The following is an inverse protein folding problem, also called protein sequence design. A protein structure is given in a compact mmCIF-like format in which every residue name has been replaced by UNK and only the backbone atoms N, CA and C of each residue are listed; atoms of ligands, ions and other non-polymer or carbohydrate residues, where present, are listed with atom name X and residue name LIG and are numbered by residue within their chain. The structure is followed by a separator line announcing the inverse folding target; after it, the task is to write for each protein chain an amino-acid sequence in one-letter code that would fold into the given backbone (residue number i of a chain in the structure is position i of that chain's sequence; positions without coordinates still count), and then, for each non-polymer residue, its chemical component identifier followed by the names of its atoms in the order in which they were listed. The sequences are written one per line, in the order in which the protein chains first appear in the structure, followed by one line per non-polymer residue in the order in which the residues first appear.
data_IF_139215026053
#
_entry.id   IF_139215026053
#
_cell.length_a   1.000
_cell.length_b   1.000
_cell.length_c   1.000
_cell.angle_alpha   90.00
_cell.angle_beta   90.00
_cell.angle_gamma   90.00
#
_symmetry.space_group_name_H-M   'P 1'
#
loop_
_entity.id
_entity.type
_entity.pdbx_description
1 polymer ?
#
# COMPACT_ATOMS: atom_id res chain seq x y z
N UNK A 1 -57.57 15.05 4.10
CA UNK A 1 -55.88 15.57 3.98
C UNK A 1 -55.06 15.17 5.77
N UNK A 2 -55.19 15.49 6.92
CA UNK A 2 -54.52 15.21 7.69
C UNK A 2 -54.72 13.58 8.00
N UNK A 3 -55.41 12.94 8.18
CA UNK A 3 -55.03 11.66 8.24
C UNK A 3 -54.58 10.35 7.03
N UNK A 4 -54.59 11.18 6.22
CA UNK A 4 -53.74 10.36 5.76
C UNK A 4 -51.77 10.83 5.25
N UNK A 5 -51.83 12.11 5.74
CA UNK A 5 -50.38 12.16 6.02
C UNK A 5 -49.72 11.65 7.50
N UNK A 6 -50.40 11.60 8.65
CA UNK A 6 -50.26 10.70 9.54
C UNK A 6 -49.84 9.50 9.13
N UNK A 7 -51.01 8.68 8.49
CA UNK A 7 -50.47 7.35 8.30
C UNK A 7 -49.39 7.13 7.39
N UNK A 8 -49.10 8.00 6.34
CA UNK A 8 -47.94 8.01 5.47
C UNK A 8 -46.41 8.24 6.16
N UNK A 9 -46.40 9.23 7.48
CA UNK A 9 -45.83 9.12 8.32
C UNK A 9 -45.35 7.69 9.42
N UNK A 10 -46.14 6.82 9.64
CA UNK A 10 -46.20 5.85 10.40
C UNK A 10 -45.62 5.02 9.69
N UNK A 11 -46.16 5.28 7.90
CA UNK A 11 -45.40 3.77 7.27
C UNK A 11 -43.91 4.06 7.17
N UNK A 12 -43.31 5.18 6.51
CA UNK A 12 -42.26 5.88 6.72
C UNK A 12 -41.20 5.61 7.79
N UNK A 13 -41.99 5.25 9.25
CA UNK A 13 -41.30 5.60 9.92
C UNK A 13 -41.02 3.67 10.90
N UNK A 14 -42.29 3.02 10.22
CA UNK A 14 -42.11 1.47 10.69
C UNK A 14 -41.31 0.63 9.74
N UNK A 15 -40.18 0.56 9.32
CA UNK A 15 -39.40 -0.67 8.47
C UNK A 15 -39.21 -2.43 9.10
N UNK A 16 -40.63 -2.17 9.71
CA UNK A 16 -41.21 -3.40 10.13
C UNK A 16 -42.54 -4.07 9.58
N UNK A 17 -42.63 -5.87 9.48
CA UNK A 17 -43.57 -5.92 8.75
C UNK A 17 -44.77 -6.01 9.33
N UNK A 18 -44.58 -6.29 10.56
CA UNK A 18 -45.59 -7.03 11.63
C UNK A 18 -46.05 -5.53 12.29
N UNK A 19 -46.10 -4.45 11.80
CA UNK A 19 -47.26 -3.08 11.58
C UNK A 19 -47.86 -3.04 10.98
N UNK A 20 -47.55 -3.58 9.92
CA UNK A 20 -48.70 -3.81 8.78
C UNK A 20 -49.94 -4.45 8.56
N UNK A 21 -49.32 -5.83 9.36
CA UNK A 21 -50.32 -6.58 9.44
C UNK A 21 -51.46 -6.68 10.71
N UNK A 22 -51.19 -5.72 11.86
CA UNK A 22 -52.31 -4.64 12.66
C UNK A 22 -53.28 -3.97 12.14
N UNK A 23 -52.93 -3.50 11.02
CA UNK A 23 -53.40 -2.44 10.53
C UNK A 23 -54.61 -2.79 9.74
N UNK A 24 -54.44 -3.99 9.07
CA UNK A 24 -55.47 -4.43 7.73
C UNK A 24 -56.55 -5.29 7.91
N UNK A 25 -56.49 -5.44 9.39
CA UNK A 25 -57.69 -6.85 9.55
C UNK A 25 -59.00 -6.57 9.71
N UNK A 26 -59.33 -5.05 10.23
CA UNK A 26 -60.88 -4.79 10.69
C UNK A 26 -61.77 -3.61 9.15
N UNK A 27 -60.37 -3.17 8.54
CA UNK A 27 -60.92 -2.61 7.80
C UNK A 27 -60.69 -2.58 5.86
N UNK A 28 -60.41 -3.79 5.72
CA UNK A 28 -60.26 -4.53 4.65
C UNK A 28 -61.21 -4.31 3.44
N UNK A 29 -62.52 -4.21 3.49
CA UNK A 29 -63.14 -4.07 2.64
C UNK A 29 -63.12 -2.61 1.67
N UNK A 30 -62.24 -1.91 1.65
CA UNK A 30 -62.43 -0.94 0.66
C UNK A 30 -61.34 -1.03 -0.60
N UNK A 31 -61.76 -1.41 -1.38
CA UNK A 31 -61.41 -1.14 -2.81
C UNK A 31 -60.01 -0.24 -2.85
N UNK A 32 -60.11 0.78 -2.52
CA UNK A 32 -59.17 2.21 -2.89
C UNK A 32 -57.66 2.02 -1.78
N UNK A 33 -58.20 1.35 -0.67
CA UNK A 33 -56.63 1.03 0.65
C UNK A 33 -55.61 -0.04 0.50
N UNK A 34 -56.81 -1.25 -0.79
CA UNK A 34 -56.18 -2.11 -1.18
C UNK A 34 -55.40 -1.82 -2.83
N UNK A 35 -55.80 -0.31 -3.25
CA UNK A 35 -54.93 0.09 -4.51
C UNK A 35 -53.79 0.51 -4.17
N UNK A 36 -54.03 1.10 -2.54
CA UNK A 36 -52.98 2.00 -1.90
C UNK A 36 -51.58 1.08 -1.34
N UNK A 37 -52.31 0.16 -0.82
CA UNK A 37 -51.21 -0.90 0.22
C UNK A 37 -50.34 -1.50 -1.41
N UNK A 38 -50.98 -1.62 -2.49
CA UNK A 38 -50.38 -2.52 -3.71
C UNK A 38 -49.68 -1.17 -4.33
N UNK A 39 -50.13 -0.07 -4.72
CA UNK A 39 -49.43 1.02 -5.19
C UNK A 39 -47.48 1.47 -3.97
N UNK A 40 -48.13 0.80 -2.89
CA UNK A 40 -46.96 1.32 -2.04
C UNK A 40 -46.09 -0.07 -1.75
N UNK A 41 -46.70 -0.96 -1.99
CA UNK A 41 -45.47 -2.12 -2.18
C UNK A 41 -45.01 -2.45 -3.44
N UNK A 42 -45.51 -2.40 -4.63
CA UNK A 42 -44.95 -1.57 -5.89
C UNK A 42 -44.05 -0.67 -5.82
N UNK A 43 -43.97 0.82 -5.88
CA UNK A 43 -42.81 1.40 -5.47
C UNK A 43 -41.70 0.76 -4.98
N UNK A 44 -42.02 0.12 -3.31
CA UNK A 44 -41.13 0.04 -2.62
C UNK A 44 -40.41 -1.35 -3.32
N UNK A 45 -41.01 -2.07 -3.99
CA UNK A 45 -40.24 -3.23 -4.69
C UNK A 45 -38.95 -2.41 -6.00
N UNK A 46 -40.13 -1.65 -6.87
CA UNK A 46 -39.48 -1.00 -7.72
C UNK A 46 -38.65 -0.11 -7.30
N UNK A 47 -38.83 0.65 -6.03
CA UNK A 47 -37.26 1.50 -5.24
C UNK A 47 -36.00 0.36 -5.11
N UNK A 48 -36.36 -0.59 -4.19
CA UNK A 48 -35.46 -1.32 -3.71
C UNK A 48 -34.38 -1.95 -4.82
N UNK A 49 -34.97 -2.27 -5.98
CA UNK A 49 -34.39 -2.51 -7.30
C UNK A 49 -34.07 -1.35 -8.02
N UNK A 50 -33.53 -0.37 -7.86
CA UNK A 50 -33.36 0.59 -8.41
C UNK A 50 -31.92 1.65 -6.82
N UNK A 51 -32.12 1.55 -6.20
CA UNK A 51 -31.66 2.19 -5.00
C UNK A 51 -30.27 1.50 -4.45
N UNK A 52 -29.79 0.62 -5.17
CA UNK A 52 -28.36 0.53 -4.89
C UNK A 52 -27.46 2.07 -5.68
N UNK A 53 -26.95 2.49 -4.79
CA UNK A 53 -26.16 3.54 -5.33
C UNK A 53 -24.53 2.73 -6.27
N UNK A 54 -24.18 3.87 -6.97
CA UNK A 54 -23.12 3.24 -7.85
C UNK A 54 -21.76 2.66 -6.57
N UNK A 55 -21.70 3.12 -5.69
CA UNK A 55 -20.71 2.98 -4.37
C UNK A 55 -21.41 1.79 -3.90
N UNK A 56 -22.37 1.15 -3.72
CA UNK A 56 -23.00 -0.01 -3.41
C UNK A 56 -22.56 -1.33 -4.36
N UNK A 57 -23.35 -1.02 -5.23
CA UNK A 57 -23.34 -2.23 -6.63
C UNK A 57 -21.68 -2.35 -6.80
N UNK A 58 -20.70 -0.91 -6.20
CA UNK A 58 -18.81 -0.85 -6.33
C UNK A 58 -18.47 -1.84 -5.43
N UNK A 59 -18.85 -1.34 -4.12
CA UNK A 59 -18.67 -2.21 -3.12
C UNK A 59 -18.89 -3.55 -3.09
N UNK A 60 -19.55 -3.99 -3.64
CA UNK A 60 -20.05 -5.53 -3.72
C UNK A 60 -18.86 -6.38 -5.16
N UNK A 61 -18.60 -5.19 -5.41
CA UNK A 61 -17.40 -6.31 -7.09
C UNK A 61 -16.32 -7.08 -6.19
N UNK A 62 -16.36 -8.42 -6.71
CA UNK A 62 -15.26 -9.42 -6.50
C UNK A 62 -14.38 -9.12 -7.31
N UNK A 63 -13.07 -9.40 -7.07
CA UNK A 63 -11.77 -9.69 -8.26
C UNK A 63 -11.98 -10.62 -8.49
N UNK A 64 -11.81 -10.65 -10.42
CA UNK A 64 -11.54 -11.79 -10.71
C UNK A 64 -9.81 -11.93 -11.49
N UNK A 65 -9.23 -12.95 -11.22
CA UNK A 65 -7.95 -13.41 -11.78
C UNK A 65 -7.85 -13.46 -13.31
N UNK A 66 -6.78 -12.14 -13.77
CA UNK A 66 -7.54 -12.31 -15.16
C UNK A 66 -5.80 -12.99 -16.12
N UNK A 67 -4.55 -12.46 -15.42
CA UNK A 67 -3.20 -12.64 -16.20
C UNK A 67 -2.63 -12.84 -14.78
N UNK A 68 -1.88 -13.44 -15.03
CA UNK A 68 -0.25 -13.73 -14.37
C UNK A 68 0.81 -14.02 -15.24
N UNK A 69 1.84 -13.17 -14.31
CA UNK A 69 3.26 -13.08 -15.61
C UNK A 69 4.37 -13.51 -14.58
N UNK A 70 5.20 -14.37 -15.30
CA UNK A 70 6.41 -14.50 -13.99
C UNK A 70 7.50 -13.80 -14.85
N UNK A 71 8.64 -13.37 -14.21
CA UNK A 71 9.90 -12.85 -14.45
C UNK A 71 10.98 -13.14 -14.00
N UNK A 72 11.89 -13.99 -14.77
CA UNK A 72 12.59 -14.74 -13.91
C UNK A 72 13.81 -15.30 -15.14
N UNK A 73 14.79 -15.76 -14.98
CA UNK A 73 15.76 -17.02 -15.64
C UNK A 73 16.55 -17.95 -15.07
N UNK A 74 17.03 -19.25 -15.68
CA UNK A 74 17.32 -19.93 -15.13
C UNK A 74 18.56 -19.63 -14.33
N UNK A 75 18.35 -20.58 -13.10
CA UNK A 75 19.23 -20.09 -11.78
C UNK A 75 18.89 -18.91 -11.15
N UNK A 76 18.59 -18.04 -11.80
CA UNK A 76 18.52 -16.57 -11.12
C UNK A 76 17.77 -16.43 -9.82
N UNK A 77 18.09 -15.54 -8.72
CA UNK A 77 17.23 -14.74 -7.69
C UNK A 77 16.91 -13.30 -8.24
N UNK A 78 15.30 -13.33 -8.88
CA UNK A 78 15.04 -12.24 -9.59
C UNK A 78 13.55 -11.68 -8.71
N UNK A 79 13.72 -10.67 -7.88
CA UNK A 79 12.81 -9.74 -7.01
C UNK A 79 12.04 -8.76 -7.62
N UNK A 80 10.55 -8.79 -7.56
CA UNK A 80 9.73 -7.67 -7.76
C UNK A 80 9.58 -6.75 -7.00
N UNK A 81 10.09 -5.49 -6.89
CA UNK A 81 10.29 -4.66 -5.96
C UNK A 81 9.08 -3.75 -5.74
N UNK A 82 8.72 -2.73 -6.31
CA UNK A 82 7.68 -2.08 -6.06
C UNK A 82 6.66 -2.43 -8.15
N UNK A 83 5.79 -1.32 -8.28
CA UNK A 83 5.10 -1.11 -9.45
C UNK A 83 4.29 0.60 -9.53
N UNK A 84 4.19 0.93 -10.60
CA UNK A 84 2.82 1.69 -10.26
C UNK A 84 2.18 1.59 -11.73
N UNK A 85 1.29 2.74 -11.82
CA UNK A 85 0.54 2.50 -12.85
C UNK A 85 -0.20 4.11 -12.98
N UNK A 86 0.06 4.12 -14.27
CA UNK A 86 -0.10 5.62 -14.48
C UNK A 86 -1.87 6.01 -14.79
N UNK A 87 -2.24 7.40 -15.40
CA UNK A 87 -3.87 7.64 -15.62
C UNK A 87 -4.48 7.15 -16.95
N UNK A 88 -3.12 6.69 -17.90
CA UNK A 88 -3.26 5.58 -19.11
C UNK A 88 -3.66 4.12 -19.05
N UNK A 89 -3.34 3.61 -17.98
CA UNK A 89 -3.77 2.05 -17.46
C UNK A 89 -1.95 1.55 -17.98
N UNK A 90 -0.59 2.37 -18.04
CA UNK A 90 0.21 1.69 -18.16
C UNK A 90 0.78 1.42 -17.11
N UNK A 91 0.99 -0.01 -17.04
CA UNK A 91 1.57 -0.59 -15.63
C UNK A 91 3.08 -0.43 -15.86
N UNK A 92 4.06 -0.14 -14.79
CA UNK A 92 5.40 0.04 -14.53
C UNK A 92 5.77 -0.51 -13.63
N UNK A 93 6.78 -1.16 -13.91
CA UNK A 93 7.61 -2.26 -12.63
C UNK A 93 9.44 -2.11 -12.05
N UNK A 94 9.54 -2.43 -11.10
CA UNK A 94 11.20 -2.27 -11.16
C UNK A 94 11.46 -3.21 -9.92
N UNK A 95 12.78 -4.03 -9.57
CA UNK A 95 13.17 -5.16 -9.10
C UNK A 95 14.51 -5.38 -9.61
N UNK A 96 15.21 -6.38 -8.72
CA UNK A 96 16.80 -6.60 -9.10
C UNK A 96 16.81 -7.98 -9.48
N UNK A 97 17.62 -8.62 -10.18
CA UNK A 97 18.03 -9.69 -10.35
C UNK A 97 20.02 -10.42 -10.07
N UNK A 98 19.89 -11.12 -10.30
CA UNK A 98 21.37 -12.03 -10.07
C UNK A 98 21.42 -12.25 -11.34
N UNK A 99 20.47 -12.47 -12.27
CA UNK A 99 21.21 -13.21 -13.66
C UNK A 99 20.45 -12.44 -14.56
N UNK A 100 20.69 -12.46 -16.09
CA UNK A 100 20.26 -12.41 -17.41
C UNK A 100 18.87 -12.86 -17.25
N UNK A 101 17.85 -11.08 -17.61
CA UNK A 101 16.61 -11.84 -17.61
C UNK A 101 15.95 -10.90 -18.80
N UNK A 102 15.00 -10.73 -19.44
CA UNK A 102 14.61 -10.03 -20.83
C UNK A 102 15.53 -9.78 -22.06
N UNK A 103 16.44 -11.04 -22.08
CA UNK A 103 17.27 -11.94 -23.38
C UNK A 103 18.57 -10.75 -23.24
N UNK A 104 19.00 -9.95 -22.00
CA UNK A 104 20.04 -9.51 -21.59
C UNK A 104 21.04 -10.06 -20.26
N UNK A 105 22.34 -9.99 -20.79
CA UNK A 105 23.24 -10.58 -19.63
C UNK A 105 23.36 -9.57 -18.50
N UNK A 106 23.71 -10.78 -17.53
CA UNK A 106 23.93 -9.84 -16.15
C UNK A 106 25.19 -9.28 -16.14
N UNK A 107 25.03 -7.91 -15.58
CA UNK A 107 26.56 -6.56 -16.06
C UNK A 107 27.39 -6.95 -14.57
N UNK A 108 26.48 -6.85 -13.63
CA UNK A 108 26.27 -6.59 -12.10
C UNK A 108 26.84 -7.69 -11.28
N UNK A 109 26.71 -7.57 -9.83
CA UNK A 109 26.81 -9.05 -9.10
C UNK A 109 24.81 -8.89 -9.09
N UNK A 110 24.37 -7.43 -8.79
CA UNK A 110 22.84 -8.10 -8.75
C UNK A 110 22.63 -6.54 -9.51
N UNK A 111 21.61 -6.53 -10.46
CA UNK A 111 21.27 -5.65 -11.86
C UNK A 111 19.91 -5.07 -11.39
N UNK A 112 19.34 -4.00 -11.63
CA UNK A 112 17.84 -3.66 -11.64
C UNK A 112 17.54 -3.81 -12.68
N UNK A 113 16.15 -4.63 -12.75
CA UNK A 113 15.17 -4.29 -13.96
C UNK A 113 14.01 -3.52 -13.62
N UNK A 114 13.48 -3.51 -14.98
CA UNK A 114 12.65 -2.15 -15.48
C UNK A 114 11.82 -2.53 -16.21
N UNK A 115 10.46 -2.57 -16.09
CA UNK A 115 9.76 -2.91 -17.52
C UNK A 115 8.54 -1.54 -17.49
N UNK A 116 7.89 -1.89 -18.72
CA UNK A 116 6.28 -1.04 -18.72
C UNK A 116 5.80 -1.93 -19.54
N UNK A 117 4.35 -1.79 -19.17
CA UNK A 117 3.54 -2.85 -19.68
C UNK A 117 1.84 -2.51 -20.60
N UNK A 118 1.63 -2.42 -21.24
CA UNK A 118 0.31 -2.34 -21.09
C UNK A 118 -0.89 -2.91 -20.26
N UNK A 119 -2.33 -2.03 -19.97
CA UNK A 119 -3.29 -2.49 -19.30
C UNK A 119 -3.50 -4.35 -19.51
N UNK A 120 -3.40 -4.77 -20.35
CA UNK A 120 -2.76 -5.94 -21.03
C UNK A 120 -1.90 -7.21 -20.41
N UNK A 121 -0.96 -6.42 -19.97
CA UNK A 121 0.62 -7.00 -19.32
C UNK A 121 1.63 -7.20 -20.43
N UNK A 122 1.19 -7.21 -21.34
CA UNK A 122 2.25 -7.15 -22.54
C UNK A 122 3.24 -6.05 -22.36
N UNK A 123 4.53 -6.50 -22.89
CA UNK A 123 5.76 -5.42 -22.41
C UNK A 123 5.77 -4.60 -23.75
N UNK A 124 5.67 -3.28 -23.76
CA UNK A 124 6.03 -2.16 -24.47
C UNK A 124 7.54 -1.98 -24.46
N UNK A 125 8.60 -1.63 -23.25
CA UNK A 125 9.62 -2.14 -23.24
C UNK A 125 10.51 -2.64 -21.90
N UNK A 126 11.44 -3.30 -22.25
CA UNK A 126 11.90 -3.71 -20.52
C UNK A 126 13.39 -3.62 -20.56
N UNK A 127 13.72 -3.38 -19.50
CA UNK A 127 15.34 -3.55 -19.21
C UNK A 127 16.13 -3.66 -18.45
N UNK A 128 16.94 -3.94 -18.45
CA UNK A 128 17.94 -4.29 -17.55
C UNK A 128 19.40 -3.35 -17.09
N UNK A 129 19.62 -3.19 -15.84
CA UNK A 129 20.79 -1.99 -15.85
C UNK A 129 21.52 -2.60 -15.04
N UNK A 130 22.83 -3.15 -14.98
CA UNK A 130 23.80 -3.33 -14.01
C UNK A 130 25.24 -2.45 -14.01
N UNK A 131 25.91 -2.69 -13.48
CA UNK A 131 27.31 -2.13 -13.37
C UNK A 131 28.35 -3.12 -12.59
N UNK A 132 29.82 -3.45 -13.86
CA UNK A 132 30.71 -4.71 -12.80
C UNK A 132 31.07 -4.21 -11.74
N UNK A 133 30.57 -5.54 -11.27
CA UNK A 133 31.17 -5.87 -9.48
C UNK A 133 30.36 -5.00 -8.44
N UNK A 134 29.17 -4.49 -8.98
CA UNK A 134 28.39 -3.58 -8.42
C UNK A 134 27.15 -4.17 -7.97
N UNK A 135 26.56 -4.31 -6.83
CA UNK A 135 25.44 -4.39 -6.56
C UNK A 135 24.36 -3.39 -6.16
N UNK A 136 23.34 -3.30 -7.42
CA UNK A 136 22.50 -2.59 -7.22
C UNK A 136 21.09 -2.74 -7.01
N UNK A 137 20.45 -2.58 -5.65
CA UNK A 137 19.37 -2.59 -5.10
C UNK A 137 18.18 -1.85 -5.66
N UNK A 138 16.78 -2.16 -6.03
CA UNK A 138 16.15 -1.15 -6.14
C UNK A 138 14.69 -0.98 -5.03
N UNK A 139 14.81 0.42 -4.80
CA UNK A 139 13.52 -0.02 -3.47
C UNK A 139 11.65 0.02 -3.86
N UNK A 140 12.08 1.52 -5.23
CA UNK A 140 10.88 2.20 -5.35
C UNK A 140 10.65 2.93 -7.10
N UNK A 141 9.75 2.55 -7.79
CA UNK A 141 9.35 3.22 -8.63
C UNK A 141 8.02 4.38 -9.03
N UNK A 142 8.42 4.98 -9.40
CA UNK A 142 7.20 6.25 -9.75
C UNK A 142 7.13 7.08 -11.40
N UNK A 143 5.52 7.05 -11.27
CA UNK A 143 5.92 7.95 -12.84
C UNK A 143 5.13 9.31 -12.69
N UNK A 144 5.81 10.33 -13.24
CA UNK A 144 5.05 11.62 -13.68
C UNK A 144 4.18 11.68 -14.88
N UNK A 145 3.29 13.29 -14.76
CA UNK A 145 2.25 13.17 -15.15
C UNK A 145 3.09 13.54 -17.29
N UNK A 146 4.05 13.33 -17.08
CA UNK A 146 4.89 13.36 -18.50
C UNK A 146 5.65 12.01 -19.34
N UNK A 147 4.69 11.14 -18.22
CA UNK A 147 5.05 9.85 -18.17
C UNK A 147 6.62 9.34 -17.98
N UNK A 148 7.54 10.11 -17.12
CA UNK A 148 8.92 10.04 -17.06
C UNK A 148 8.87 9.40 -15.76
N UNK A 149 9.84 8.16 -15.93
CA UNK A 149 10.46 7.36 -14.57
C UNK A 149 10.78 7.37 -13.98
N UNK A 150 10.44 7.36 -12.59
CA UNK A 150 11.56 7.64 -11.96
C UNK A 150 12.11 6.24 -10.89
N UNK A 151 13.01 6.12 -10.96
CA UNK A 151 13.49 4.85 -9.37
C UNK A 151 14.59 5.23 -8.91
N UNK A 152 14.36 4.68 -7.30
CA UNK A 152 15.71 5.41 -6.47
C UNK A 152 15.64 3.64 -5.69
N UNK A 153 16.84 3.45 -5.44
CA UNK A 153 17.52 2.46 -4.69
C UNK A 153 18.90 2.82 -4.09
N UNK A 154 19.56 1.55 -3.56
CA UNK A 154 21.13 1.70 -2.95
C UNK A 154 22.16 1.07 -3.94
N UNK A 155 23.25 1.11 -3.40
CA UNK A 155 24.58 0.47 -4.43
C UNK A 155 25.37 0.82 -3.55
N UNK A 156 26.46 -0.25 -3.49
CA UNK A 156 27.75 -0.50 -3.09
C UNK A 156 28.94 -0.45 -3.91
N UNK A 157 28.54 0.47 -5.25
CA UNK A 157 29.61 0.97 -6.45
C UNK A 157 29.42 1.87 -6.68
N UNK A 158 30.18 2.18 -7.69
CA UNK A 158 30.32 3.66 -8.40
C UNK A 158 29.26 4.00 -9.94
N UNK A 159 27.93 3.42 -9.26
CA UNK A 159 26.68 3.50 -10.26
C UNK A 159 25.80 4.46 -9.87
N UNK A 160 25.00 5.36 -10.62
CA UNK A 160 25.51 5.79 -11.82
C UNK A 160 26.40 6.78 -11.31
N UNK A 161 26.80 7.29 -10.11
CA UNK A 161 28.02 8.35 -10.04
C UNK A 161 29.10 7.44 -8.90
N UNK A 162 30.00 8.56 -8.61
CA UNK A 162 30.67 7.66 -7.71
C UNK A 162 30.41 7.42 -6.44
N UNK A 163 30.91 6.48 -5.71
CA UNK A 163 30.49 5.97 -4.25
C UNK A 163 31.08 6.85 -3.03
N UNK A 164 30.95 7.35 -2.23
CA UNK A 164 31.12 8.29 -1.17
C UNK A 164 30.69 7.64 -0.02
N UNK A 165 30.04 6.53 0.05
CA UNK A 165 29.71 6.02 1.86
C UNK A 165 30.11 4.45 1.85
N UNK A 166 29.94 3.62 2.56
CA UNK A 166 29.80 2.27 2.81
C UNK A 166 28.42 1.58 1.25
N UNK A 167 27.06 2.64 1.43
CA UNK A 167 26.13 2.78 0.27
C UNK A 167 25.76 3.75 0.50
N UNK A 168 25.16 3.64 -0.99
CA UNK A 168 25.02 5.38 -1.32
C UNK A 168 23.59 5.38 -1.71
N UNK A 169 22.27 5.99 -1.82
CA UNK A 169 21.36 6.29 -2.41
C UNK A 169 21.56 6.49 -3.92
N UNK A 170 20.99 5.93 -4.68
CA UNK A 170 20.78 6.99 -6.18
C UNK A 170 19.19 7.11 -6.41
N UNK A 171 18.81 8.02 -6.87
CA UNK A 171 17.66 8.36 -7.94
C UNK A 171 18.08 8.60 -9.86
N UNK A 172 17.49 8.07 -10.23
CA UNK A 172 17.38 7.57 -11.88
C UNK A 172 16.27 8.43 -12.29
N UNK A 173 16.23 9.06 -13.42
CA UNK A 173 14.86 9.71 -14.53
C UNK A 173 15.30 9.37 -15.27
N UNK A 174 14.23 8.20 -15.89
CA UNK A 174 14.20 7.63 -17.60
C UNK A 174 12.87 8.47 -18.35
N UNK A 175 13.09 8.77 -19.48
CA UNK A 175 11.45 9.19 -20.20
C UNK A 175 10.55 8.32 -20.65
N UNK A 176 9.75 8.44 -21.00
CA UNK A 176 8.55 7.69 -21.65
C UNK A 176 9.07 6.10 -22.67
N UNK A 177 9.92 6.32 -23.20
CA UNK A 177 10.27 4.77 -23.73
C UNK A 177 11.57 4.40 -22.51
N UNK A 178 11.51 4.81 -21.69
CA UNK A 178 13.02 4.10 -20.95
C UNK A 178 14.38 4.51 -21.23
N UNK A 179 14.77 5.82 -21.66
CA UNK A 179 15.68 6.18 -21.97
C UNK A 179 16.35 7.34 -20.87
N UNK A 180 17.17 7.25 -20.22
CA UNK A 180 18.05 7.83 -19.03
C UNK A 180 17.84 9.57 -19.43
N UNK A 181 17.34 10.07 -18.62
CA UNK A 181 17.61 11.76 -18.41
C UNK A 181 18.03 12.28 -17.79
N UNK A 182 18.44 11.79 -16.46
CA UNK A 182 19.51 11.85 -15.78
C UNK A 182 19.49 11.17 -14.31
N UNK A 183 20.77 11.07 -13.24
CA UNK A 183 21.04 9.98 -12.43
C UNK A 183 21.64 11.18 -11.51
N UNK A 184 21.44 10.62 -10.18
CA UNK A 184 21.84 11.06 -9.13
C UNK A 184 22.59 10.17 -8.14
N UNK A 185 23.80 10.04 -7.61
CA UNK A 185 24.24 9.06 -6.21
C UNK A 185 24.17 10.10 -4.75
N UNK A 186 23.75 10.05 -4.20
CA UNK A 186 24.24 10.73 -2.91
C UNK A 186 24.62 9.59 -1.11
N UNK A 187 25.53 9.47 -0.71
CA UNK A 187 25.62 9.33 0.48
C UNK A 187 26.74 9.98 1.22
N UNK A 188 27.60 9.48 2.44
CA UNK A 188 28.10 9.81 3.41
C UNK A 188 29.25 9.11 3.87
N UNK A 189 30.28 9.60 3.83
CA UNK A 189 31.75 8.93 4.49
C UNK A 189 31.61 8.10 5.13
N UNK A 190 31.40 6.57 5.03
CA UNK A 190 31.68 5.74 6.45
C UNK A 190 30.21 5.47 6.32
N UNK A 191 29.60 5.88 5.98
CA UNK A 191 28.17 5.03 6.31
C UNK A 191 27.06 4.64 5.21
N UNK A 192 26.06 4.60 5.58
CA UNK A 192 25.04 3.54 4.91
C UNK A 192 23.64 4.42 4.60
N UNK A 193 23.47 5.18 3.30
CA UNK A 193 22.29 6.25 3.22
C UNK A 193 21.30 4.99 2.13
N UNK A 194 19.97 4.57 2.47
CA UNK A 194 19.43 3.61 2.56
C UNK A 194 18.17 3.98 1.93
N UNK A 195 17.19 4.61 1.07
CA UNK A 195 16.27 4.71 0.66
C UNK A 195 15.25 3.99 0.63
N UNK A 196 13.65 4.19 1.04
CA UNK A 196 12.52 3.25 1.42
C UNK A 196 11.45 3.15 0.19
N UNK A 197 11.22 4.49 0.18
CA UNK A 197 9.90 4.70 -0.72
C UNK A 197 9.85 6.29 -1.15
N UNK A 198 9.66 6.91 -2.29
CA UNK A 198 9.13 7.84 -3.23
C UNK A 198 7.90 8.40 -3.36
N UNK A 199 7.80 9.40 -3.82
CA UNK A 199 6.17 10.12 -4.34
C UNK A 199 6.98 11.39 -5.33
N UNK A 200 5.84 11.87 -5.78
CA UNK A 200 5.86 12.64 -6.50
C UNK A 200 5.10 13.95 -6.35
N UNK A 201 5.39 15.10 -6.52
CA UNK A 201 4.54 16.41 -6.74
C UNK A 201 3.60 16.61 -8.32
N UNK A 202 3.34 17.46 -8.44
CA UNK A 202 2.43 17.54 -9.56
C UNK A 202 3.36 17.97 -10.79
N UNK A 203 4.01 18.76 -10.39
CA UNK A 203 5.39 19.16 -11.54
C UNK A 203 6.49 18.40 -11.55
N UNK A 204 6.56 17.03 -10.83
CA UNK A 204 7.76 15.78 -10.95
C UNK A 204 8.74 15.92 -10.12
N UNK A 205 8.62 17.25 -8.93
CA UNK A 205 9.73 17.12 -7.84
C UNK A 205 9.42 15.69 -7.22
N UNK A 206 10.25 15.32 -6.49
CA UNK A 206 10.77 13.75 -6.07
C UNK A 206 11.12 14.30 -4.68
N UNK A 207 10.26 13.58 -3.67
CA UNK A 207 10.11 13.27 -1.87
C UNK A 207 10.68 11.63 -2.17
N UNK A 208 11.64 11.45 -1.25
CA UNK A 208 12.27 10.24 -0.80
C UNK A 208 12.53 10.03 0.84
N UNK A 209 12.28 9.28 1.47
CA UNK A 209 12.38 8.77 2.84
C UNK A 209 13.29 7.86 2.68
N UNK A 210 13.88 7.44 3.63
CA UNK A 210 14.79 5.98 4.32
C UNK A 210 15.21 6.48 5.78
N UNK A 211 16.32 5.69 5.75
CA UNK A 211 17.30 5.76 6.74
C UNK A 211 18.66 6.11 6.65
N UNK A 212 19.81 6.24 7.28
CA UNK A 212 20.72 6.51 7.23
C UNK A 212 21.55 6.17 8.64
N UNK A 213 23.03 5.46 8.13
CA UNK A 213 23.47 5.35 9.77
C UNK A 213 24.15 6.39 9.86
N UNK A 214 24.46 7.49 9.47
CA UNK A 214 24.98 8.74 9.51
C UNK A 214 24.57 10.18 9.73
N UNK A 215 24.76 11.47 9.98
CA UNK A 215 24.26 12.53 9.76
C UNK A 215 23.72 12.96 8.44
N UNK A 216 22.97 12.19 7.99
CA UNK A 216 22.06 12.93 6.65
C UNK A 216 21.09 13.92 7.12
N UNK A 217 21.88 15.06 6.59
CA UNK A 217 20.02 16.05 6.65
C UNK A 217 20.43 16.91 7.59
N UNK A 218 21.18 16.39 8.62
CA UNK A 218 21.20 16.83 10.41
C UNK A 218 22.32 16.41 11.51
N UNK A 219 22.17 16.50 12.39
CA UNK A 219 23.77 16.33 13.50
C UNK A 219 23.47 14.82 13.98
N UNK A 220 21.97 14.37 14.12
CA UNK A 220 21.66 13.47 14.95
C UNK A 220 22.73 11.99 14.44
N UNK A 221 22.83 11.10 15.91
CA UNK A 221 23.67 10.37 15.88
C UNK A 221 22.98 9.13 15.82
N UNK A 222 23.60 7.61 15.30
CA UNK A 222 22.52 6.62 14.94
C UNK A 222 21.99 6.32 13.86
N UNK A 223 20.95 5.24 13.60
CA UNK A 223 20.28 4.53 12.50
C UNK A 223 19.13 5.69 12.50
N UNK A 224 18.82 6.94 11.48
CA UNK A 224 18.12 7.69 11.25
C UNK A 224 17.36 7.40 9.99
N UNK A 225 15.99 8.04 10.49
CA UNK A 225 15.48 8.44 9.40
C UNK A 225 15.74 9.71 8.38
N UNK A 226 15.53 9.80 7.59
CA UNK A 226 15.53 10.84 6.74
C UNK A 226 14.33 11.67 5.47
N UNK A 227 14.51 12.85 5.03
CA UNK A 227 13.38 13.41 3.93
C UNK A 227 14.18 14.20 3.38
N UNK A 228 14.41 14.21 2.14
CA UNK A 228 15.34 14.10 0.89
C UNK A 228 14.02 15.17 -0.42
N UNK A 229 14.32 16.18 -0.96
CA UNK A 229 13.39 16.78 -2.15
C UNK A 229 14.73 16.76 -3.10
N UNK A 230 14.12 16.52 -4.35
CA UNK A 230 14.65 16.91 -5.56
C UNK A 230 13.83 17.51 -6.29
N UNK A 231 14.39 18.55 -7.26
CA UNK A 231 13.31 19.41 -8.19
C UNK A 231 13.61 18.30 -9.62
N UNK A 232 12.56 18.43 -10.22
CA UNK A 232 12.07 17.91 -11.26
C UNK A 232 13.73 17.95 -12.12
N UNK A 233 14.80 18.36 -12.09
CA UNK A 233 15.64 18.91 -13.11
C UNK A 233 17.00 17.94 -12.46
N UNK A 234 16.62 16.82 -11.29
CA UNK A 234 17.66 16.15 -10.03
C UNK A 234 18.50 17.03 -9.27
N UNK A 235 18.53 18.69 -9.39
CA UNK A 235 19.13 18.99 -8.57
C UNK A 235 18.44 19.29 -6.94
N UNK A 236 19.26 18.90 -6.03
CA UNK A 236 18.55 18.58 -4.46
C UNK A 236 18.18 20.09 -4.24
N UNK A 237 16.95 20.29 -3.54
CA UNK A 237 15.94 21.24 -2.62
C UNK A 237 16.70 21.19 -1.47
N UNK A 238 16.55 20.42 -0.40
CA UNK A 238 16.58 20.17 0.61
C UNK A 238 16.67 19.18 1.21
N UNK A 239 16.72 18.90 2.61
CA UNK A 239 17.06 17.04 3.21
C UNK A 239 16.98 17.40 4.93
N UNK A 240 16.14 16.53 5.09
CA UNK A 240 15.90 16.95 6.91
C UNK A 240 15.98 15.73 7.23
N UNK A 241 16.67 15.30 8.76
CA UNK A 241 16.62 14.18 9.49
C UNK A 241 15.22 13.63 10.17
N UNK A 242 15.15 12.70 10.15
CA UNK A 242 13.90 12.35 11.05
C UNK A 242 14.51 11.28 12.39
N UNK A 243 14.05 11.99 13.36
CA UNK A 243 14.73 10.93 14.72
C UNK A 243 14.99 11.29 15.77
N UNK A 244 15.24 10.80 16.65
CA UNK A 244 15.51 11.23 18.26
C UNK A 244 16.94 11.32 18.08
N UNK A 245 17.84 11.50 18.76
CA UNK A 245 19.43 11.58 19.39
C UNK A 245 19.17 10.04 20.60
N UNK A 246 19.95 9.35 19.39
CA UNK A 246 20.39 7.48 20.21
C UNK A 246 19.16 6.82 19.89
N UNK A 247 18.20 7.22 19.51
CA UNK A 247 17.30 6.20 18.61
C UNK A 247 17.05 5.92 17.34
N UNK A 248 16.18 4.68 17.03
CA UNK A 248 15.99 4.28 15.77
C UNK A 248 14.86 4.69 15.40
N UNK A 249 14.86 5.41 14.22
CA UNK A 249 14.38 5.79 12.63
C UNK A 249 14.38 5.56 11.68
N UNK A 250 13.09 4.28 11.48
CA UNK A 250 12.77 3.91 10.17
C UNK A 250 11.59 4.16 9.19
N UNK A 251 11.59 5.32 8.84
CA UNK A 251 10.38 5.63 7.67
C UNK A 251 10.39 4.24 6.56
N UNK A 252 9.26 4.25 6.72
CA UNK A 252 8.45 2.63 5.70
C UNK A 252 7.99 3.50 4.40
N UNK A 253 7.15 4.52 4.53
CA UNK A 253 6.14 4.97 3.56
C UNK A 253 6.39 6.38 3.43
N UNK A 254 6.00 6.65 2.41
CA UNK A 254 5.64 8.55 2.01
C UNK A 254 4.53 8.41 1.29
N UNK A 255 3.82 9.65 1.51
CA UNK A 255 2.62 9.91 0.33
C UNK A 255 2.69 11.46 0.39
N UNK A 256 2.35 11.45 -0.62
CA UNK A 256 2.14 13.13 -1.06
C UNK A 256 0.49 13.17 -1.45
N UNK A 257 0.07 14.33 -0.40
CA UNK A 257 -1.21 15.13 -1.07
C UNK A 257 -1.50 15.99 -1.97
N UNK A 258 -2.06 15.75 -3.27
CA UNK A 258 -1.72 16.54 -4.53
C UNK A 258 -2.83 17.59 -4.21
N UNK A 259 -3.74 17.63 -3.30
CA UNK A 259 -4.89 18.70 -3.17
C UNK A 259 -4.42 19.73 -2.05
N UNK A 260 -3.49 19.27 -1.36
CA UNK A 260 -2.78 20.05 -0.29
C UNK A 260 -1.69 20.65 -0.33
N UNK A 261 -0.96 19.60 -0.95
CA UNK A 261 1.11 20.09 -0.99
C UNK A 261 1.25 19.09 0.14
N UNK A 262 0.43 18.09 1.04
CA UNK A 262 1.68 17.92 2.00
C UNK A 262 1.88 16.73 1.69
N UNK A 263 2.74 16.35 2.91
CA UNK A 263 4.09 14.99 2.40
C UNK A 263 3.31 13.94 3.73
N UNK A 264 3.22 13.12 3.61
CA UNK A 264 2.95 12.38 4.97
C UNK A 264 4.14 11.41 5.02
N UNK A 265 4.89 11.15 6.03
CA UNK A 265 5.40 9.76 6.27
C UNK A 265 5.38 9.17 7.56
N UNK A 266 5.74 7.68 7.19
CA UNK A 266 5.31 6.86 8.38
C UNK A 266 6.36 5.65 8.25
N UNK A 267 6.78 5.26 9.95
CA UNK A 267 7.91 4.44 9.75
C UNK A 267 7.56 3.78 11.55
N UNK A 268 8.38 3.27 11.65
CA UNK A 268 8.67 2.72 13.03
C UNK A 268 10.18 3.08 13.53
N UNK A 269 9.63 3.23 15.26
CA UNK A 269 10.53 3.94 15.80
C UNK A 269 10.50 3.34 17.42
N UNK A 270 11.55 3.80 17.98
CA UNK A 270 11.59 3.40 19.44
C UNK A 270 11.66 4.68 20.42
N UNK A 271 11.68 5.80 19.71
CA UNK A 271 11.22 7.12 20.58
C UNK A 271 10.23 7.47 20.63
N UNK A 272 9.87 8.38 21.95
CA UNK A 272 8.88 9.42 21.71
C UNK A 272 9.44 10.65 20.89
N UNK A 273 8.63 10.66 19.93
CA UNK A 273 8.66 12.16 18.44
C UNK A 273 8.05 13.27 18.88
N UNK A 274 7.02 13.28 19.45
CA UNK A 274 6.44 14.64 20.23
C UNK A 274 7.20 15.09 21.22
N UNK A 275 7.67 14.22 22.62
CA UNK A 275 8.77 15.02 23.87
C UNK A 275 9.78 15.14 23.02
N UNK A 276 10.44 14.57 21.84
CA UNK A 276 11.71 14.08 21.50
C UNK A 276 12.71 13.41 22.68
N UNK A 277 11.96 12.59 23.18
CA UNK A 277 12.51 12.04 24.39
C UNK A 277 12.69 10.16 24.00
N UNK A 278 13.12 9.21 24.76
CA UNK A 278 13.10 8.14 25.29
C UNK A 278 12.46 7.52 26.56
N UNK A 279 11.08 6.61 26.33
CA UNK A 279 11.09 5.36 25.38
C UNK A 279 9.90 6.42 24.69
N UNK A 280 9.76 5.03 23.47
CA UNK A 280 8.28 5.22 23.00
C UNK A 280 7.31 4.73 24.12
N UNK A 281 6.20 4.53 23.35
CA UNK A 281 5.15 3.90 24.04
C UNK A 281 4.93 2.32 23.82
N UNK A 282 5.28 1.86 23.67
CA UNK A 282 5.53 0.42 23.09
C UNK A 282 7.00 0.27 22.69
N UNK A 283 7.33 -0.81 22.30
CA UNK A 283 8.72 -1.23 22.08
C UNK A 283 9.30 -0.63 20.81
N UNK A 284 8.37 -1.26 19.92
CA UNK A 284 8.53 -0.10 18.66
C UNK A 284 7.20 0.42 18.12
N UNK A 285 6.79 2.06 17.84
CA UNK A 285 5.73 1.99 17.68
C UNK A 285 5.82 2.90 15.93
N UNK A 286 4.60 3.10 15.58
CA UNK A 286 4.28 3.43 14.02
C UNK A 286 4.07 5.30 14.56
N UNK A 287 4.72 5.66 13.94
CA UNK A 287 4.66 7.45 13.78
C UNK A 287 4.56 8.04 12.70
N UNK A 288 3.79 9.15 12.63
CA UNK A 288 3.23 9.72 11.38
C UNK A 288 3.74 11.11 10.93
N UNK A 289 4.91 11.68 10.51
CA UNK A 289 5.39 12.83 10.76
C UNK A 289 4.53 13.49 9.11
N UNK A 290 4.39 14.77 9.40
CA UNK A 290 3.68 15.37 8.08
C UNK A 290 4.32 17.02 8.02
N UNK A 291 5.07 16.88 6.67
CA UNK A 291 5.49 17.85 5.99
C UNK A 291 4.93 19.06 5.08
N UNK A 292 5.14 20.11 4.92
CA UNK A 292 4.95 20.96 3.73
C UNK A 292 5.91 21.08 2.47
N UNK A 293 5.51 21.58 1.68
CA UNK A 293 6.66 21.19 0.40
C UNK A 293 7.75 21.88 0.27
N UNK A 294 7.75 22.79 1.48
CA UNK A 294 9.25 23.74 1.76
C UNK A 294 10.39 22.70 2.97
N UNK A 295 9.99 21.17 3.57
CA UNK A 295 10.27 20.86 4.46
C UNK A 295 10.18 21.14 5.99
N UNK A 296 9.37 22.01 6.03
CA UNK A 296 8.75 22.26 7.24
C UNK A 296 7.80 21.13 8.25
N UNK A 297 8.06 20.97 9.39
CA UNK A 297 7.01 19.82 9.79
C UNK A 297 5.93 20.84 10.24
N UNK A 298 4.51 20.07 10.23
CA UNK A 298 3.32 20.21 10.00
C UNK A 298 2.96 20.08 11.50
N UNK A 299 2.99 18.12 12.36
CA UNK A 299 2.54 17.70 13.20
C UNK A 299 2.89 16.87 13.01
N UNK A 300 2.99 15.82 14.22
CA UNK A 300 3.69 14.52 14.67
C UNK A 300 1.82 13.76 15.31
N UNK A 301 2.37 12.23 14.75
CA UNK A 301 0.91 11.43 15.79
C UNK A 301 1.96 10.16 15.87
N UNK A 302 1.59 9.65 16.85
CA UNK A 302 2.67 8.15 16.92
C UNK A 302 1.05 6.81 17.76
N UNK A 303 1.04 5.91 17.39
CA UNK A 303 0.84 5.21 17.78
C UNK A 303 1.49 3.82 18.24
N UNK A 304 1.25 3.55 19.79
CA UNK A 304 1.70 2.55 20.35
C UNK A 304 1.28 1.46 21.52
N UNK A 305 1.58 0.98 21.88
CA UNK A 305 0.92 0.03 22.74
C UNK A 305 2.14 -0.16 23.84
N UNK A 306 1.89 -0.49 25.23
CA UNK A 306 2.84 -1.14 26.53
C UNK A 306 3.24 -2.25 26.12
N UNK A 307 4.64 -2.67 26.03
CA UNK A 307 5.64 -3.82 25.72
C UNK A 307 4.85 -4.49 23.96
N UNK A 308 4.47 -3.76 23.26
CA UNK A 308 4.51 -4.04 21.94
C UNK A 308 4.99 -3.99 20.83
N UNK A 309 5.09 -4.14 19.77
CA UNK A 309 5.77 -3.91 18.49
C UNK A 309 4.95 -3.59 17.39
N UNK A 310 5.17 -3.00 16.35
CA UNK A 310 4.52 -3.00 15.00
C UNK A 310 6.09 -2.61 14.13
N UNK A 311 5.83 -3.87 13.01
CA UNK A 311 6.79 -3.85 12.41
C UNK A 311 6.08 -3.32 11.09
N UNK A 312 7.00 -3.28 9.83
CA UNK A 312 6.28 -2.95 8.33
C UNK A 312 4.87 -1.35 8.58
N UNK A 313 5.26 -0.36 7.78
CA UNK A 313 4.57 0.54 7.72
C UNK A 313 4.39 1.23 6.06
N UNK A 314 3.36 1.22 5.79
CA UNK A 314 2.69 1.72 4.86
C UNK A 314 1.69 2.96 4.38
N UNK A 315 1.72 3.81 3.84
CA UNK A 315 1.02 5.06 3.74
C UNK A 315 0.22 5.69 2.96
N UNK A 316 -0.56 6.59 2.74
CA UNK A 316 -1.53 6.24 1.22
C UNK A 316 -2.59 7.51 1.91
N UNK A 317 -2.51 8.91 1.33
CA UNK A 317 -4.00 9.34 1.76
C UNK A 317 -5.41 8.62 0.71
N UNK A 318 -6.88 9.01 1.23
CA UNK A 318 -7.66 9.02 0.74
C UNK A 318 -8.59 10.36 -0.36
N UNK A 319 -9.04 10.03 -1.36
CA UNK A 319 -10.15 11.18 -1.78
C UNK A 319 -9.88 12.13 -1.05
N UNK A 320 -10.54 12.25 0.28
CA UNK A 320 -11.13 13.31 1.34
C UNK A 320 -10.12 13.64 2.15
N UNK A 321 -8.66 13.89 2.33
CA UNK A 321 -7.57 14.11 2.39
C UNK A 321 -7.28 13.05 4.18
N UNK A 322 -8.10 11.76 4.62
CA UNK A 322 -7.47 11.69 5.22
C UNK A 322 -6.13 10.47 5.02
N UNK A 323 -6.14 9.97 6.27
CA UNK A 323 -4.02 9.48 6.19
C UNK A 323 -5.11 7.95 6.44
N UNK A 324 -4.09 6.82 5.81
CA UNK A 324 -4.33 5.62 6.37
C UNK A 324 -3.20 5.19 6.05
N UNK A 325 -2.79 3.72 6.87
CA UNK A 325 -1.65 3.36 7.09
C UNK A 325 -1.92 1.92 7.29
N UNK A 326 -1.48 0.54 6.89
CA UNK A 326 -0.96 -0.55 6.56
C UNK A 326 0.29 -0.87 7.23
N UNK A 327 -0.03 -1.65 8.30
CA UNK A 327 1.15 -2.75 8.90
C UNK A 327 0.64 -3.70 9.59
N UNK A 328 1.70 -4.26 10.57
CA UNK A 328 1.04 -5.44 11.33
C UNK A 328 1.95 -4.87 12.81
N UNK A 329 0.88 -5.28 13.72
CA UNK A 329 1.47 -5.51 15.11
C UNK A 329 1.15 -6.37 15.86
N UNK A 330 1.76 -6.90 17.08
CA UNK A 330 1.84 -7.97 17.89
C UNK A 330 0.58 -6.72 19.06
N UNK A 331 0.18 -6.26 19.11
CA UNK A 331 -0.70 -5.31 20.26
C UNK A 331 -1.59 -5.70 19.35
N UNK A 332 -3.13 -5.32 20.48
CA UNK A 332 -4.39 -5.50 20.50
C UNK A 332 -4.92 -4.63 20.91
N UNK A 333 -5.59 -3.64 19.41
CA UNK A 333 -6.37 -2.41 19.32
C UNK A 333 -7.83 -3.18 19.73
N UNK A 334 -8.34 -4.12 18.86
CA UNK A 334 -9.63 -4.37 18.91
C UNK A 334 -9.66 -5.64 19.51
N UNK A 335 -10.73 -5.59 20.90
CA UNK A 335 -11.07 -6.33 21.92
C UNK A 335 -11.41 -7.89 21.77
N UNK A 336 -11.80 -8.42 20.32
CA UNK A 336 -12.02 -9.24 19.93
C UNK A 336 -11.12 -10.00 19.21
N UNK A 337 -10.15 -9.96 18.77
CA UNK A 337 -8.85 -10.82 18.83
C UNK A 337 -8.26 -11.21 19.84
N UNK A 338 -8.09 -12.61 20.03
CA UNK A 338 -7.14 -13.12 20.46
C UNK A 338 -5.98 -13.64 20.15
N UNK A 339 -4.97 -13.97 21.66
CA UNK A 339 -3.75 -14.72 20.78
C UNK A 339 -2.46 -13.76 20.67
N UNK A 340 -1.33 -14.19 20.57
CA UNK A 340 0.03 -13.52 20.51
C UNK A 340 0.68 -13.64 18.99
N UNK A 341 -0.07 -13.19 18.17
CA UNK A 341 0.21 -13.09 16.63
C UNK A 341 0.35 -11.92 16.29
N UNK A 342 1.18 -11.79 15.42
CA UNK A 342 1.28 -10.66 14.61
C UNK A 342 0.21 -10.53 13.42
N UNK A 343 -0.53 -9.26 13.47
CA UNK A 343 -1.88 -8.95 12.81
C UNK A 343 -2.01 -8.32 12.01
N UNK A 344 -1.97 -8.24 10.64
CA UNK A 344 -2.54 -6.96 9.86
C UNK A 344 -3.02 -6.12 10.39
N UNK A 345 -2.59 -4.56 10.49
CA UNK A 345 -3.29 -3.69 10.97
C UNK A 345 -3.28 -2.53 10.19
N UNK A 346 -4.34 -2.12 9.99
CA UNK A 346 -4.97 -0.64 9.11
C UNK A 346 -5.34 0.25 10.46
N UNK A 347 -4.65 1.89 10.46
CA UNK A 347 -5.34 2.84 10.79
C UNK A 347 -5.83 4.09 9.75
N UNK A 348 -6.81 4.59 10.41
CA UNK A 348 -7.42 5.81 9.82
C UNK A 348 -7.09 7.00 10.47
N UNK A 349 -6.48 7.44 9.73
CA UNK A 349 -6.20 9.69 10.67
C UNK A 349 -7.26 10.54 9.79
N UNK A 350 -7.67 11.59 10.56
CA UNK A 350 -7.97 12.57 10.00
C UNK A 350 -6.76 13.51 9.60
N UNK A 351 -6.82 14.41 8.30
CA UNK A 351 -5.52 15.18 8.02
C UNK A 351 -5.21 16.11 8.74
N UNK A 352 -5.49 16.29 10.19
CA UNK A 352 -4.83 16.94 11.40
C UNK A 352 -4.24 16.22 12.28
N UNK A 353 -3.88 14.75 11.96
CA UNK A 353 -3.42 13.59 12.67
C UNK A 353 -4.30 12.89 13.53
N UNK A 354 -5.49 12.97 13.83
CA UNK A 354 -6.79 12.46 14.68
C UNK A 354 -6.82 11.13 14.42
N UNK A 355 -6.56 9.97 15.43
CA UNK A 355 -7.23 8.77 15.16
C UNK A 355 -8.54 8.79 14.81
N UNK A 356 -9.04 7.71 13.65
CA UNK A 356 -10.24 7.31 13.65
C UNK A 356 -10.71 5.91 13.75
N UNK A 357 -10.14 5.11 13.44
CA UNK A 357 -10.18 3.79 13.62
C UNK A 357 -9.11 3.48 13.45
N UNK A 358 -9.07 1.99 13.63
CA UNK A 358 -8.17 1.30 13.78
C UNK A 358 -8.96 -0.46 13.38
N UNK A 359 -7.98 -1.37 12.28
CA UNK A 359 -8.65 -2.61 12.13
C UNK A 359 -7.69 -3.75 11.99
N UNK A 360 -7.83 -4.93 12.93
CA UNK A 360 -7.01 -5.76 12.59
C UNK A 360 -7.50 -7.27 12.28
N UNK A 361 -6.85 -7.79 11.62
CA UNK A 361 -7.33 -8.99 11.19
C UNK A 361 -6.05 -9.78 10.71
N UNK A 362 -6.25 -11.35 10.81
CA UNK A 362 -5.37 -12.33 10.59
C UNK A 362 -5.86 -13.69 11.70
N UNK A 363 -4.49 -14.17 11.82
CA UNK A 363 -4.82 -15.72 12.29
C UNK A 363 -4.98 -15.77 13.83
N UNK A 364 -6.08 -15.91 14.55
CA UNK A 364 -6.33 -16.02 15.94
C UNK A 364 -5.85 -16.57 17.14
N UNK A 365 -5.56 -18.12 16.63
CA UNK A 365 -5.86 -19.42 16.98
C UNK A 365 -4.07 -20.52 17.37
N UNK A 366 -3.47 -19.62 16.71
CA UNK A 366 -1.80 -20.20 16.74
C UNK A 366 -0.41 -19.06 17.45
N UNK A 367 -0.10 -19.56 17.86
CA UNK A 367 1.43 -19.23 18.54
C UNK A 367 2.13 -18.79 17.42
N UNK A 368 3.24 -18.32 17.10
CA UNK A 368 3.85 -18.00 15.78
C UNK A 368 3.41 -17.65 14.12
N UNK A 369 2.60 -17.16 13.95
CA UNK A 369 1.46 -16.83 12.89
C UNK A 369 1.60 -15.42 12.88
N UNK A 370 1.48 -14.89 11.50
CA UNK A 370 1.58 -13.66 10.91
C UNK A 370 1.26 -13.51 9.72
N UNK A 371 0.31 -11.73 9.82
CA UNK A 371 -0.07 -11.14 8.62
C UNK A 371 0.53 -9.75 8.63
N UNK A 372 1.38 -9.31 7.32
CA UNK A 372 1.57 -8.10 7.33
C UNK A 372 1.11 -7.50 6.23
N UNK A 373 1.15 -6.23 6.77
CA UNK A 373 0.81 -5.68 5.14
C UNK A 373 1.96 -4.89 5.05
N UNK A 374 2.31 -4.86 3.74
CA UNK A 374 3.30 -4.46 3.07
C UNK A 374 3.15 -3.05 2.36
N UNK A 375 1.97 -3.13 1.34
CA UNK A 375 1.04 -1.96 0.89
C UNK A 375 -0.03 -1.74 0.72
N UNK A 376 -0.72 -0.39 1.12
CA UNK A 376 -1.56 -0.07 1.13
C UNK A 376 -2.09 1.02 0.01
N UNK A 377 -3.48 1.37 -0.53
CA UNK A 377 -3.78 2.24 -1.33
C UNK A 377 -5.42 2.46 -1.42
N UNK A 378 -5.98 3.74 -1.76
CA UNK A 378 -7.04 3.99 -1.67
C UNK A 378 -7.80 4.36 -2.93
N UNK A 379 -8.78 3.77 -3.41
CA UNK A 379 -9.48 3.92 -4.93
C UNK A 379 -10.32 5.69 -4.68
N UNK A 380 -10.58 5.85 -5.49
CA UNK A 380 -11.33 7.64 -5.70
C UNK A 380 -13.01 7.36 -4.72
N UNK A 381 -13.51 5.75 -4.57
CA UNK A 381 -14.42 6.45 -3.89
C UNK A 381 -13.78 6.34 -2.29
N UNK A 382 -13.00 5.73 -1.62
CA UNK A 382 -12.17 5.94 -0.34
C UNK A 382 -12.02 4.24 -0.28
N UNK A 383 -12.49 3.20 -1.07
CA UNK A 383 -11.87 1.82 -0.72
C UNK A 383 -10.07 1.77 -0.36
N UNK A 384 -10.36 0.71 0.49
CA UNK A 384 -8.62 0.51 0.93
C UNK A 384 -8.55 -0.73 0.42
N UNK A 385 -7.25 -0.81 -0.44
CA UNK A 385 -6.51 -2.21 -0.48
C UNK A 385 -5.63 -2.17 0.06
N UNK A 386 -5.58 -3.62 0.55
CA UNK A 386 -4.32 -3.99 1.31
C UNK A 386 -3.20 -5.08 0.64
N UNK A 387 -2.00 -5.15 0.54
CA UNK A 387 -1.08 -6.53 -0.46
C UNK A 387 -0.05 -7.05 0.83
N UNK A 388 0.34 -8.04 0.94
CA UNK A 388 1.20 -8.30 2.34
C UNK A 388 1.40 -10.17 2.31
N UNK A 389 1.93 -10.67 3.36
CA UNK A 389 2.25 -11.64 3.79
C UNK A 389 1.27 -12.53 4.90
N UNK A 390 1.28 -14.15 4.66
CA UNK A 390 0.46 -14.57 6.01
C UNK A 390 0.97 -15.91 5.68
N UNK A 391 1.68 -16.42 7.22
CA UNK A 391 1.70 -17.71 7.13
C UNK A 391 0.09 -18.37 8.06
N UNK A 392 -1.05 -17.52 8.01
CA UNK A 392 -1.97 -18.13 8.40
C UNK A 392 -3.09 -18.16 7.93
N UNK A 393 -4.32 -18.01 8.01
CA UNK A 393 -5.47 -18.29 7.16
C UNK A 393 -6.29 -16.86 7.81
N UNK A 394 -6.19 -16.17 7.25
CA UNK A 394 -6.82 -14.68 7.05
C UNK A 394 -8.41 -14.88 6.95
N UNK A 395 -8.96 -16.05 6.34
CA UNK A 395 -10.67 -15.55 5.67
C UNK A 395 -11.28 -15.92 7.09
N UNK A 396 -11.15 -17.04 8.27
CA UNK A 396 -11.51 -17.49 9.40
C UNK A 396 -10.38 -17.41 10.50
N UNK A 397 -9.30 -16.78 10.25
CA UNK A 397 -8.17 -16.74 11.92
C UNK A 397 -8.23 -17.95 11.98
N UNK A 398 -7.83 -19.52 11.24
CA UNK A 398 -7.22 -20.73 11.38
C UNK A 398 -6.03 -20.60 11.35
N UNK A 399 -5.19 -21.58 11.35
CA UNK A 399 -3.79 -21.80 11.36
C UNK A 399 -3.41 -22.48 9.76
N UNK A 400 -4.23 -22.80 9.28
CA UNK A 400 -3.58 -23.33 7.74
C UNK A 400 -3.31 -22.24 6.65
N UNK A 401 -2.39 -21.89 5.85
CA UNK A 401 -1.83 -21.44 4.77
C UNK A 401 -2.06 -22.40 3.95
N UNK A 402 -1.98 -21.92 2.12
CA UNK A 402 -2.01 -22.86 0.94
C UNK A 402 -0.41 -23.14 1.31
N UNK A 403 0.58 -22.42 1.05
CA UNK A 403 2.14 -22.58 1.08
C UNK A 403 2.86 -22.17 2.47
N UNK A 404 3.58 -22.34 2.39
CA UNK A 404 4.70 -22.04 3.79
C UNK A 404 4.15 -20.31 4.36
N UNK A 405 4.42 -19.63 3.10
CA UNK A 405 3.88 -17.88 3.62
C UNK A 405 3.31 -17.92 1.66
N UNK A 406 2.12 -17.51 2.33
CA UNK A 406 1.07 -16.75 1.31
C UNK A 406 1.01 -15.15 0.94
N UNK A 407 1.15 -14.76 -0.23
CA UNK A 407 0.04 -13.89 -0.32
C UNK A 407 -0.95 -13.35 -0.18
N UNK A 408 -1.69 -12.29 0.36
CA UNK A 408 -3.21 -11.92 0.63
C UNK A 408 -3.08 -10.58 -0.26
N UNK A 409 -4.43 -10.77 -0.54
CA UNK A 409 -4.58 -9.30 -1.13
C UNK A 409 -6.06 -8.54 0.03
N UNK A 410 -6.51 -7.98 0.36
CA UNK A 410 -7.78 -7.61 0.83
C UNK A 410 -8.20 -6.05 0.53
N UNK A 411 -10.17 -5.89 0.50
CA UNK A 411 -10.35 -4.59 -0.09
C UNK A 411 -11.72 -4.45 1.31
N UNK A 412 -11.33 -3.05 1.64
CA UNK A 412 -11.98 -2.52 2.76
C UNK A 412 -12.85 -1.40 2.08
N UNK A 413 -14.11 -1.09 2.46
CA UNK A 413 -14.48 0.10 2.78
C UNK A 413 -14.08 1.04 3.54
N UNK A 414 -14.34 2.41 3.15
CA UNK A 414 -13.37 3.43 3.89
C UNK A 414 -13.95 3.61 5.23
N UNK A 415 -14.83 3.06 5.57
CA UNK A 415 -15.31 2.55 7.39
C UNK A 415 -14.23 1.66 7.88
N UNK A 416 -12.99 0.88 7.29
CA UNK A 416 -12.54 0.03 7.19
C UNK A 416 -13.07 -1.57 7.28
N UNK A 417 -14.55 -1.39 7.34
CA UNK A 417 -15.46 -2.83 6.79
C UNK A 417 -14.27 -3.97 5.56
N UNK A 418 -14.42 -4.98 6.21
CA UNK A 418 -13.85 -5.86 5.03
C UNK A 418 -14.61 -6.26 3.87
N UNK A 419 -14.79 -6.23 2.99
CA UNK A 419 -15.09 -7.11 1.98
C UNK A 419 -14.92 -7.85 0.63
N UNK A 420 -13.49 -7.86 0.99
CA UNK A 420 -13.29 -8.87 0.22
C UNK A 420 -11.41 -9.22 0.43
N UNK A 421 -11.48 -10.56 0.11
CA UNK A 421 -9.96 -10.93 0.68
C UNK A 421 -9.85 -12.07 -0.15
N UNK A 422 -8.70 -12.14 -1.02
CA UNK A 422 -8.09 -13.13 -1.85
C UNK A 422 -6.90 -14.04 -1.16
N UNK A 423 -6.41 -15.11 -0.80
CA UNK A 423 -5.15 -15.48 -0.65
C UNK A 423 -4.13 -16.19 -2.14
N UNK A 424 -2.64 -15.64 -2.65
CA UNK A 424 -2.12 -15.88 -3.30
C UNK A 424 -1.25 -17.42 -2.57
N UNK A 425 -1.52 -18.50 -2.84
CA UNK A 425 -0.45 -19.49 -2.20
C UNK A 425 -0.42 -21.17 -3.27
N UNK A 426 0.33 -21.50 -2.76
CA UNK A 426 1.03 -22.90 -3.10
C UNK A 426 1.33 -24.27 -2.84
N UNK A 427 1.01 -25.55 -2.47
CA UNK A 427 1.94 -25.47 -1.37
C UNK A 427 3.01 -25.90 -1.44
N UNK A 428 4.01 -25.46 -0.19
CA UNK A 428 5.34 -25.54 0.20
C UNK A 428 6.27 -24.32 -0.73
N UNK A 429 5.24 -23.37 -1.24
CA UNK A 429 5.61 -21.97 -2.07
C UNK A 429 6.53 -21.08 -0.54
N UNK A 430 7.21 -19.82 -1.08
CA UNK A 430 7.35 -18.90 -0.32
C UNK A 430 6.71 -17.75 -1.37
N UNK A 431 5.38 -17.24 -1.22
CA UNK A 431 4.71 -15.71 -1.75
C UNK A 431 4.48 -14.59 -1.08
N UNK A 432 5.79 -13.81 -1.57
CA UNK A 432 5.14 -12.35 -1.36
C UNK A 432 4.66 -11.80 -2.18
N UNK A 433 3.20 -10.55 -1.82
CA UNK A 433 2.94 -9.47 -2.50
C UNK A 433 3.67 -7.96 -1.92
N UNK A 434 4.37 -7.50 -2.68
CA UNK A 434 5.66 -6.29 -1.71
C UNK A 434 4.66 -5.06 -2.74
N UNK A 435 4.22 -4.72 -3.94
CA UNK A 435 3.09 -3.57 -3.68
C UNK A 435 1.97 -3.70 -5.04
N UNK A 436 0.73 -2.82 -5.11
CA UNK A 436 -0.14 -2.63 -5.80
C UNK A 436 -0.50 -1.48 -6.10
N UNK A 437 -1.02 -1.56 -7.30
CA UNK A 437 -1.66 -0.42 -8.18
C UNK A 437 -3.04 -0.58 -8.94
N UNK A 438 -3.77 0.37 -8.95
CA UNK A 438 -5.48 0.43 -9.43
C UNK A 438 -5.04 1.67 -10.73
N UNK A 439 -5.38 1.14 -11.66
CA UNK A 439 -6.02 2.09 -12.87
C UNK A 439 -7.14 2.25 -13.14
N UNK A 440 -7.29 3.27 -13.64
CA UNK A 440 -8.87 3.69 -13.76
C UNK A 440 -9.87 3.33 -13.86
N UNK A 441 -9.50 1.90 -14.15
CA UNK A 441 -10.80 1.28 -14.64
C UNK A 441 -10.87 0.19 -13.74
N UNK A 442 -10.15 0.65 -12.59
CA UNK A 442 -10.42 -0.72 -11.23
C UNK A 442 -9.65 -1.58 -11.69
N UNK A 443 -8.87 -1.84 -12.93
CA UNK A 443 -8.18 -2.72 -12.37
C UNK A 443 -6.56 -2.80 -11.52
N UNK A 444 -6.96 -4.20 -10.66
CA UNK A 444 -5.84 -4.38 -9.23
C UNK A 444 -4.76 -5.03 -10.17
N UNK A 445 -3.32 -4.43 -9.60
CA UNK A 445 -2.54 -5.14 -10.32
C UNK A 445 -1.41 -5.06 -8.93
N UNK A 446 -1.02 -5.89 -9.03
CA UNK A 446 0.45 -6.73 -7.84
C UNK A 446 1.62 -7.01 -8.43
N UNK A 447 2.74 -6.61 -7.58
CA UNK A 447 3.93 -7.26 -7.73
C UNK A 447 4.77 -8.13 -6.44
N UNK A 448 5.45 -9.18 -7.16
CA UNK A 448 5.61 -9.99 -5.58
C UNK A 448 7.05 -10.82 -6.10
N UNK A 449 6.96 -11.76 -5.16
CA UNK A 449 8.02 -12.97 -5.07
C UNK A 449 7.74 -14.28 -5.37
N UNK A 450 7.42 -15.09 -5.92
CA UNK A 450 7.23 -16.57 -5.80
C UNK A 450 8.80 -17.41 -5.58
N UNK A 451 8.75 -18.60 -5.21
CA UNK A 451 9.56 -19.35 -5.19
C UNK A 451 9.09 -21.05 -6.04
N UNK A 452 7.95 -20.59 -6.16
CA UNK A 452 7.16 -21.72 -7.30
C UNK A 452 5.97 -21.27 -8.73
N UNK A 453 5.46 -21.78 -8.92
CA UNK A 453 4.87 -21.54 -10.33
C UNK A 453 3.17 -20.90 -9.71
N UNK A 454 2.89 -19.99 -9.94
CA UNK A 454 1.40 -19.53 -9.47
C UNK A 454 0.23 -18.97 -10.66
N UNK A 455 -1.15 -19.64 -10.36
CA UNK A 455 -1.99 -18.65 -10.93
C UNK A 455 -1.70 -19.69 -12.28
N UNK A 456 -1.13 -21.23 -12.70
CA UNK A 456 -0.24 -21.50 -14.01
C UNK A 456 0.51 -20.55 -14.58
N UNK A 457 1.33 -19.81 -14.37
CA UNK A 457 2.45 -19.00 -14.74
C UNK A 457 3.95 -20.09 -14.27
N UNK A 458 4.73 -20.24 -14.88
CA UNK A 458 5.74 -21.33 -14.47
C UNK A 458 7.02 -20.68 -13.83
N UNK A 459 7.77 -21.60 -12.88
CA UNK A 459 9.25 -20.62 -12.57
C UNK A 459 10.06 -20.93 -13.26
N UNK A 460 10.83 -20.26 -13.55
CA UNK A 460 12.20 -20.26 -14.27
C UNK A 460 13.51 -20.24 -13.78
N UNK A 461 13.66 -19.50 -12.59
CA UNK A 461 14.86 -19.27 -11.72
C UNK A 461 14.60 -19.92 -10.18
N UNK A 462 15.53 -19.46 -8.71
CA UNK A 462 15.32 -20.07 -7.64
C UNK A 462 13.94 -19.21 -7.09
N UNK A 463 13.78 -17.95 -7.22
CA UNK A 463 13.34 -16.89 -7.10
C UNK A 463 12.47 -16.11 -8.08
N UNK A 464 11.44 -16.02 -8.81
CA UNK A 464 10.63 -15.09 -9.64
C UNK A 464 10.33 -14.47 -9.07
N UNK A 465 10.53 -12.94 -9.41
CA UNK A 465 9.00 -11.70 -9.72
C UNK A 465 7.64 -11.83 -10.44
N UNK A 466 6.88 -11.75 -10.30
CA UNK A 466 5.69 -11.96 -10.64
C UNK A 466 4.17 -10.76 -11.06
N UNK A 467 3.83 -10.49 -11.94
CA UNK A 467 2.34 -9.73 -11.62
C UNK A 467 1.56 -10.36 -11.80
N UNK A 468 0.21 -9.81 -11.19
CA UNK A 468 -0.98 -10.23 -11.06
C UNK A 468 -1.98 -9.43 -11.83
N UNK A 469 -3.00 -9.42 -12.43
CA UNK A 469 -3.95 -8.61 -12.83
C UNK A 469 -5.01 -8.99 -12.30
N UNK A 470 -6.18 -8.26 -11.33
CA UNK A 470 -7.43 -8.42 -11.05
C UNK A 470 -8.32 -7.55 -11.75
N UNK A 471 -9.74 -8.32 -12.41
CA UNK A 471 -10.47 -7.31 -13.05
C UNK A 471 -11.76 -7.13 -12.45
#
# INVERSE_FOLDING_TARGET
MNRICIFLFILLQACTPAKIIGVAAPEANDSWIQFLVRGIVRIETEATDNVFSESELEDSKTFELERTLSIGAPNSTTYGRSLTVDEKGFIYITGDTDQGVYNAAATGIQDIILGKYDSQMNPIWTKQIGNANTTLEVNDIAVDMNDNVYIIGNTNGNYPGALTGIEDMFLIKFDSNGDQIWSRQKGIANHEVMPQKMTLDSVGNTYITGRSTGPFGGPLTGSNGFIIKFKNNGDEDWVQQIGVDRAQSFPKGIAFDQTTGDIYITGIGDANYETNTLPSIGDEDIFILKYNSNGNDQFFAQLGSAGKFFNYASITTDPFGNILIGGSSNGRFETTLGGRNELGTIAKYDSRGTLQWIRQFGPTSSLAKHTRINSIITDKNGNIFTIGVTNGNILDGGDNSLGTIDAFLTKHNSSGQSKWIERIGVPGAIISGNELGLDSKRNLYIIGNTNRGINGAPIYGNTDAFIVKYK
#
